data_IF_305597432687
#
_entry.id   IF_305597432687
#
_cell.length_a   1.000
_cell.length_b   1.000
_cell.length_c   1.000
_cell.angle_alpha   90.00
_cell.angle_beta   90.00
_cell.angle_gamma   90.00
#
_symmetry.space_group_name_H-M   'P 1'
#
loop_
_entity.id
_entity.type
_entity.pdbx_description
1 polymer ?
#
# COMPACT_ATOMS: atom_id res chain seq x y z
N UNK A 1 -4.13 -21.42 8.80
CA UNK A 1 -3.69 -21.57 8.01
C UNK A 1 -4.30 -20.94 6.27
N UNK A 2 -5.22 -20.90 6.37
CA UNK A 2 -5.59 -20.10 5.21
C UNK A 2 -4.95 -18.65 4.65
N UNK A 3 -4.44 -17.81 5.95
CA UNK A 3 -3.95 -16.65 5.32
C UNK A 3 -2.55 -16.37 5.42
N UNK A 4 -1.98 -18.18 5.65
CA UNK A 4 0.08 -17.86 5.30
C UNK A 4 -0.36 -18.24 3.62
N UNK A 5 -1.05 -19.19 3.30
CA UNK A 5 -1.05 -19.03 1.44
C UNK A 5 -1.00 -18.40 0.74
N UNK A 6 -2.14 -17.20 1.11
CA UNK A 6 -2.45 -16.01 0.12
C UNK A 6 -1.72 -14.88 0.46
N UNK A 7 -0.79 -14.72 1.73
CA UNK A 7 0.81 -14.42 1.31
C UNK A 7 1.39 -14.78 0.48
N UNK A 8 1.44 -15.40 0.23
CA UNK A 8 2.50 -16.58 -0.79
C UNK A 8 2.33 -16.02 -2.37
N UNK A 9 0.68 -16.10 -2.35
CA UNK A 9 0.22 -15.41 -3.82
C UNK A 9 0.56 -13.86 -4.02
N UNK A 10 0.44 -13.18 -2.98
CA UNK A 10 0.49 -11.45 -3.56
C UNK A 10 2.12 -11.24 -3.75
N UNK A 11 2.55 -12.17 -2.96
CA UNK A 11 4.50 -11.84 -3.09
C UNK A 11 4.94 -12.25 -3.82
N UNK A 12 4.30 -13.31 -4.90
CA UNK A 12 4.34 -13.73 -6.08
C UNK A 12 4.26 -12.76 -7.46
N UNK A 13 2.91 -12.05 -7.17
CA UNK A 13 1.74 -11.15 -7.87
C UNK A 13 2.76 -9.68 -7.82
N UNK A 14 2.71 -9.37 -6.89
CA UNK A 14 3.48 -8.04 -6.67
C UNK A 14 5.11 -8.34 -7.11
N UNK A 15 6.10 -9.01 -6.89
CA UNK A 15 6.99 -9.54 -7.77
C UNK A 15 6.95 -9.41 -9.37
N UNK A 16 5.93 -10.04 -10.00
CA UNK A 16 5.63 -10.28 -11.27
C UNK A 16 5.42 -8.52 -11.76
N UNK A 17 4.59 -7.47 -10.44
CA UNK A 17 4.25 -6.30 -11.52
C UNK A 17 5.51 -5.50 -11.43
N UNK A 18 6.25 -5.74 -9.82
CA UNK A 18 7.49 -5.14 -9.87
C UNK A 18 8.57 -5.38 -11.24
N UNK A 19 8.75 -6.54 -11.63
CA UNK A 19 9.62 -6.81 -12.56
C UNK A 19 9.22 -6.02 -13.84
N UNK A 20 8.51 -5.51 -14.16
CA UNK A 20 8.07 -4.82 -15.05
C UNK A 20 8.11 -3.42 -15.19
N UNK A 21 8.68 -3.00 -14.18
CA UNK A 21 8.88 -1.31 -13.90
C UNK A 21 10.45 -1.53 -14.14
N UNK A 22 11.41 -2.44 -14.05
CA UNK A 22 13.05 -2.11 -14.82
C UNK A 22 13.58 -1.40 -13.11
N UNK A 23 13.01 -1.84 -11.68
CA UNK A 23 13.44 -0.86 -10.75
C UNK A 23 14.51 -1.81 -10.38
N UNK A 24 15.96 -0.73 -10.47
CA UNK A 24 17.42 -1.55 -10.01
C UNK A 24 17.64 -1.46 -8.70
N UNK A 25 17.59 -0.69 -7.79
CA UNK A 25 18.26 -0.47 -6.20
C UNK A 25 17.09 -1.79 -5.60
N UNK A 26 17.67 -2.61 -4.99
CA UNK A 26 17.14 -4.18 -4.18
C UNK A 26 16.04 -3.54 -2.74
N UNK A 27 17.06 -2.25 -1.95
CA UNK A 27 16.12 -1.48 -1.01
C UNK A 27 14.83 -1.19 -1.24
N UNK A 28 14.99 -0.51 -2.52
CA UNK A 28 13.85 0.38 -2.82
C UNK A 28 13.09 -0.78 -3.55
N UNK A 29 13.50 -1.64 -4.05
CA UNK A 29 12.43 -2.94 -4.53
C UNK A 29 11.96 -3.39 -3.42
N UNK A 30 12.45 -3.99 -2.11
CA UNK A 30 11.73 -4.49 -0.73
C UNK A 30 11.07 -3.15 -0.42
N UNK A 31 11.72 -1.69 -0.24
CA UNK A 31 10.07 -1.49 0.20
C UNK A 31 8.57 -1.13 -0.42
N UNK A 32 8.99 -0.87 -1.82
CA UNK A 32 8.02 -0.99 -2.93
C UNK A 32 6.82 -2.22 -2.51
N UNK A 33 7.84 -3.45 -2.42
CA UNK A 33 6.51 -4.62 -2.06
C UNK A 33 6.02 -4.52 -1.07
N UNK A 34 6.74 -4.42 0.27
CA UNK A 34 6.36 -4.07 1.55
C UNK A 34 5.15 -3.51 1.66
N UNK A 35 5.62 -2.30 1.62
CA UNK A 35 4.04 -1.17 1.36
C UNK A 35 2.87 -1.58 0.36
N UNK A 36 3.19 -2.15 -0.84
CA UNK A 36 1.96 -3.07 -1.71
C UNK A 36 1.43 -3.89 -0.69
N UNK A 37 2.26 -5.04 -0.01
CA UNK A 37 1.84 -5.95 1.19
C UNK A 37 1.20 -5.72 2.19
N UNK A 38 1.62 -4.15 2.60
CA UNK A 38 0.80 -3.51 3.69
C UNK A 38 -0.60 -2.93 3.53
N UNK A 39 -0.82 -2.50 2.44
CA UNK A 39 -2.31 -1.50 1.86
C UNK A 39 -2.73 -3.12 1.65
N UNK A 40 -2.31 -4.29 0.63
CA UNK A 40 -3.16 -5.49 0.77
C UNK A 40 -4.18 -5.63 2.10
N UNK A 41 -3.04 -6.25 2.84
CA UNK A 41 -3.15 -6.50 4.39
C UNK A 41 -4.77 -5.67 4.97
N UNK A 42 -4.39 -4.13 4.95
CA UNK A 42 -5.00 -3.00 5.53
C UNK A 42 -6.74 -3.57 4.89
N UNK A 43 -6.53 -3.95 3.46
CA UNK A 43 -7.74 -3.33 2.74
C UNK A 43 -8.56 -4.46 2.78
N UNK A 44 -7.61 -5.73 3.22
CA UNK A 44 -8.70 -7.14 3.51
C UNK A 44 -9.48 -6.89 4.93
N UNK A 45 -8.85 -5.65 5.51
CA UNK A 45 -9.79 -5.56 6.73
C UNK A 45 -11.24 -4.50 6.51
N UNK A 46 -10.84 -3.64 5.53
CA UNK A 46 -11.81 -2.48 5.68
C UNK A 46 -12.69 -2.38 4.23
N UNK A 47 -12.38 -3.17 3.36
CA UNK A 47 -12.79 -3.14 1.54
C UNK A 47 -13.14 -4.55 1.44
N UNK A 48 -14.40 -4.65 0.96
CA UNK A 48 -14.84 -6.06 0.41
C UNK A 48 -14.00 -6.37 -0.78
N UNK A 49 -12.77 -6.71 -0.62
CA UNK A 49 -12.29 -6.88 -1.95
C UNK A 49 -12.15 -8.31 -2.12
N UNK A 50 -13.44 -9.07 -2.20
CA UNK A 50 -13.97 -10.05 -2.25
C UNK A 50 -14.78 -10.09 -3.98
N UNK A 51 -14.59 -8.74 -4.40
CA UNK A 51 -15.29 -8.79 -6.04
C UNK A 51 -13.83 -8.88 -7.19
N UNK A 52 -12.85 -8.17 -6.24
CA UNK A 52 -11.90 -8.27 -7.23
C UNK A 52 -11.33 -9.66 -7.78
N UNK A 53 -10.39 -9.98 -8.41
CA UNK A 53 -9.38 -10.40 -8.94
C UNK A 53 -7.74 -10.02 -8.11
N UNK A 54 -6.92 -11.43 -7.50
CA UNK A 54 -6.08 -11.47 -6.51
C UNK A 54 -4.96 -10.53 -7.69
N UNK A 55 -5.00 -10.78 -8.76
CA UNK A 55 -3.94 -10.24 -9.70
C UNK A 55 -4.52 -8.46 -9.80
N UNK A 56 -5.52 -8.00 -9.69
CA UNK A 56 -6.33 -6.39 -10.11
C UNK A 56 -5.93 -6.30 -8.33
N UNK A 57 -5.99 -6.89 -7.40
CA UNK A 57 -5.53 -6.10 -6.15
C UNK A 57 -4.22 -6.22 -5.58
N UNK A 58 -3.41 -6.69 -6.20
CA UNK A 58 -1.96 -6.68 -6.23
C UNK A 58 -1.46 -5.50 -6.72
N UNK A 59 -2.31 -5.52 -8.17
CA UNK A 59 -1.98 -4.16 -8.96
C UNK A 59 -2.11 -2.75 -8.91
N UNK A 60 -3.70 -2.43 -8.05
CA UNK A 60 -3.86 -1.64 -7.80
C UNK A 60 -3.53 -1.24 -6.44
N UNK A 61 -2.79 -2.72 -5.65
CA UNK A 61 -2.13 -1.65 -4.06
C UNK A 61 -0.80 -1.30 -4.72
N UNK A 62 0.31 -1.97 -5.56
CA UNK A 62 1.46 -1.31 -6.01
C UNK A 62 1.27 -0.03 -6.70
N UNK A 63 0.03 0.22 -7.74
CA UNK A 63 -0.31 1.80 -7.65
C UNK A 63 -0.71 2.58 -6.63
N UNK A 64 -1.20 2.42 -5.46
CA UNK A 64 -1.37 3.19 -4.34
C UNK A 64 0.42 3.56 -4.06
N UNK A 65 0.77 2.31 -3.84
CA UNK A 65 2.17 2.59 -3.10
C UNK A 65 3.10 3.21 -4.18
N UNK A 66 3.24 3.37 -5.49
CA UNK A 66 3.99 4.25 -6.35
C UNK A 66 3.27 5.40 -6.18
N UNK A 67 2.17 5.58 -5.84
CA UNK A 67 1.73 7.09 -5.69
C UNK A 67 2.27 7.80 -4.54
N UNK A 68 2.13 7.21 -3.31
CA UNK A 68 2.95 7.35 -2.31
C UNK A 68 4.64 7.80 -2.40
N UNK A 69 5.29 6.46 -2.64
CA UNK A 69 6.66 6.46 -3.23
C UNK A 69 7.42 6.77 -3.98
N UNK A 70 6.64 7.47 -5.03
CA UNK A 70 7.10 7.64 -6.38
C UNK A 70 6.17 8.16 -7.38
N UNK A 71 6.03 9.53 -6.92
CA UNK A 71 4.87 10.74 -7.17
C UNK A 71 5.38 10.96 -8.67
N UNK A 72 6.54 11.45 -8.90
CA UNK A 72 6.83 11.51 -10.37
C UNK A 72 6.91 10.59 -11.39
N UNK A 73 7.05 9.65 -10.71
CA UNK A 73 6.76 7.97 -12.09
C UNK A 73 5.58 7.35 -12.01
N UNK A 74 4.63 7.70 -11.15
CA UNK A 74 3.54 7.57 -11.02
C UNK A 74 2.79 6.98 -12.24
N UNK A 75 3.07 8.04 -13.28
CA UNK A 75 2.10 7.93 -15.12
C UNK A 75 3.25 6.45 -15.83
N UNK A 76 4.33 6.99 -15.24
CA UNK A 76 4.48 4.87 -15.95
C UNK A 76 4.71 4.02 -15.41
N UNK A 77 4.33 3.47 -14.18
CA UNK A 77 4.23 2.53 -13.24
C UNK A 77 2.47 2.20 -13.81
N UNK A 78 1.30 3.70 -13.82
CA UNK A 78 0.06 3.06 -14.59
C UNK A 78 -0.21 2.66 -15.65
N UNK A 79 0.47 3.72 -16.58
CA UNK A 79 0.83 2.87 -18.01
C UNK A 79 0.68 1.75 -18.08
N UNK A 80 2.31 1.54 -17.32
CA UNK A 80 3.07 -0.06 -17.37
C UNK A 80 2.00 -1.06 -17.00
N UNK A 81 1.08 -1.00 -15.99
CA UNK A 81 0.21 -2.07 -15.32
C UNK A 81 -1.05 -1.83 -16.29
N UNK A 82 -1.12 -1.49 -16.61
CA UNK A 82 -2.49 -0.76 -17.48
C UNK A 82 -2.64 -1.53 -19.10
N UNK A 83 -1.31 -1.62 -19.36
CA UNK A 83 -0.70 -2.24 -20.75
C UNK A 83 -0.62 -3.52 -21.56
N UNK A 84 -1.12 -4.19 -19.60
CA UNK A 84 -1.34 -5.72 -19.27
C UNK A 84 -2.25 -6.38 -19.93
N UNK A 85 -2.40 -6.84 -21.45
CA UNK A 85 -3.48 -7.67 -21.98
C UNK A 85 -4.71 -7.83 -20.75
N UNK A 86 -4.13 -9.18 -20.35
CA UNK A 86 -4.81 -10.07 -19.42
C UNK A 86 -5.72 -9.20 -18.42
N UNK A 87 -5.47 -7.66 -18.09
CA UNK A 87 -5.78 -6.66 -17.10
C UNK A 87 -6.84 -6.67 -17.33
N UNK A 88 -8.03 -6.48 -16.80
CA UNK A 88 -9.11 -5.28 -16.60
C UNK A 88 -8.48 -4.06 -16.61
N UNK A 89 -8.91 -2.78 -17.33
CA UNK A 89 -8.41 -1.42 -16.67
C UNK A 89 -9.31 -1.18 -15.93
N UNK A 90 -10.82 -1.25 -16.12
CA UNK A 90 -11.86 -0.35 -15.35
C UNK A 90 -11.33 -0.84 -13.80
N UNK A 91 -11.65 -2.17 -13.57
CA UNK A 91 -11.26 -2.79 -12.56
C UNK A 91 -10.15 -2.58 -11.92
N UNK A 92 -9.38 -2.55 -12.38
CA UNK A 92 -7.72 -1.75 -11.92
C UNK A 92 -7.60 -0.59 -11.47
N UNK A 93 -8.34 0.67 -11.89
CA UNK A 93 -8.72 1.80 -11.57
C UNK A 93 -10.04 1.85 -10.21
N UNK A 94 -11.02 1.11 -10.51
CA UNK A 94 -11.98 0.60 -9.49
C UNK A 94 -11.29 0.13 -8.38
N UNK A 95 -10.63 -0.92 -8.36
CA UNK A 95 -9.71 -0.96 -7.13
C UNK A 95 -8.59 -0.30 -6.63
N UNK A 96 -8.02 0.80 -7.21
CA UNK A 96 -7.15 1.64 -7.04
C UNK A 96 -7.40 2.77 -6.13
N UNK A 97 -8.71 3.01 -6.76
CA UNK A 97 -9.85 4.44 -6.00
C UNK A 97 -9.86 3.95 -4.20
N UNK A 98 -10.42 2.95 -4.32
CA UNK A 98 -11.13 2.23 -2.95
C UNK A 98 -9.81 2.23 -1.81
N UNK A 99 -8.91 1.35 -2.26
CA UNK A 99 -7.57 1.68 -1.75
C UNK A 99 -7.12 2.69 -1.08
N UNK A 100 -7.04 3.71 -2.14
CA UNK A 100 -6.73 5.01 -2.04
C UNK A 100 -7.33 5.92 -1.13
N UNK A 101 -8.39 5.62 -1.14
CA UNK A 101 -9.21 6.50 -0.26
C UNK A 101 -9.39 5.83 1.17
N UNK A 102 -9.48 4.57 1.28
CA UNK A 102 -8.72 3.94 2.49
C UNK A 102 -7.83 4.40 2.87
N UNK A 103 -6.43 4.68 2.41
CA UNK A 103 -5.00 5.02 2.97
C UNK A 103 -5.02 6.27 3.07
N UNK A 104 -5.69 6.91 3.04
CA UNK A 104 -6.31 8.56 3.03
C UNK A 104 -6.80 8.77 4.10
N UNK A 105 -7.90 8.21 4.53
CA UNK A 105 -8.57 8.07 5.47
C UNK A 105 -7.83 7.65 6.79
N UNK A 106 -7.14 6.48 6.58
CA UNK A 106 -6.31 6.06 7.84
C UNK A 106 -5.13 7.32 8.55
N UNK A 107 -4.88 7.96 7.17
CA UNK A 107 -3.93 8.66 7.76
C UNK A 107 -4.34 10.28 7.97
N UNK A 108 -5.95 10.41 7.76
CA UNK A 108 -5.94 11.92 8.20
C UNK A 108 -6.82 11.17 9.76
N UNK A 109 -7.31 10.00 10.19
CA UNK A 109 -7.90 9.48 11.73
C UNK A 109 -6.22 9.47 12.25
N UNK A 110 -5.33 9.27 12.08
CA UNK A 110 -3.66 9.54 12.34
C UNK A 110 -3.73 10.65 13.34
N UNK A 111 -4.48 11.87 12.75
CA UNK A 111 -3.94 13.17 13.05
C UNK A 111 -4.75 13.96 14.22
N UNK A 112 -5.98 13.05 14.26
CA UNK A 112 -6.53 13.82 15.59
C UNK A 112 -6.88 13.08 16.90
N UNK A 113 -5.41 12.86 17.06
CA UNK A 113 -4.59 11.98 18.13
C UNK A 113 -3.58 13.19 18.55
N UNK A 114 -3.58 14.03 18.15
CA UNK A 114 -2.09 15.22 19.14
C UNK A 114 -2.64 16.66 19.19
N UNK A 115 -4.08 16.96 19.42
CA UNK A 115 -4.68 18.25 20.14
C UNK A 115 -5.70 17.48 21.34
N UNK A 116 -5.08 16.91 22.49
CA UNK A 116 -5.74 17.31 23.74
C UNK A 116 -4.56 16.72 25.00
N UNK A 117 -3.85 18.35 25.12
CA UNK A 117 -3.08 18.11 25.89
C UNK A 117 -3.03 19.28 26.78
N UNK A 118 -4.30 19.60 27.39
CA UNK A 118 -4.95 20.39 28.64
C UNK A 118 -5.81 20.27 29.21
N UNK A 119 -6.20 19.45 30.08
CA UNK A 119 -6.69 19.85 31.60
C UNK A 119 -7.11 18.30 32.62
N UNK A 120 -6.41 18.16 33.72
CA UNK A 120 -6.20 17.86 34.84
C UNK A 120 -6.92 16.21 34.83
N UNK A 121 -6.17 15.51 35.79
CA UNK A 121 -6.71 14.87 37.03
C UNK A 121 -6.81 13.11 36.39
N UNK A 122 -6.09 12.10 37.05
CA UNK A 122 -5.98 11.07 37.62
C UNK A 122 -7.64 10.40 37.69
N UNK A 123 -7.38 9.53 37.12
CA UNK A 123 -7.55 7.56 37.51
C UNK A 123 -8.65 7.21 36.66
N UNK A 124 -8.24 5.54 36.63
CA UNK A 124 -8.93 4.57 36.57
C UNK A 124 -9.86 4.27 35.41
N UNK A 125 -9.95 3.87 34.19
CA UNK A 125 -11.08 2.84 33.60
C UNK A 125 -10.24 2.01 32.35
N UNK A 126 -10.20 0.87 32.41
CA UNK A 126 -9.82 -0.21 31.70
C UNK A 126 -10.21 0.22 30.26
N UNK A 127 -9.05 0.53 28.97
CA UNK A 127 -9.31 0.02 27.86
C UNK A 127 -8.35 -0.79 27.08
N UNK A 128 -8.02 -1.79 27.08
CA UNK A 128 -7.02 -2.88 26.20
C UNK A 128 -6.61 -2.25 25.05
N UNK A 129 -5.68 -1.46 24.52
CA UNK A 129 -5.52 -1.07 23.28
C UNK A 129 -5.60 -2.49 22.32
N UNK A 130 -6.53 -2.70 21.91
CA UNK A 130 -6.36 -3.37 20.54
C UNK A 130 -5.41 -2.78 20.28
N UNK A 131 -4.44 -4.13 19.56
CA UNK A 131 -3.17 -3.94 18.52
C UNK A 131 -4.08 -3.49 17.12
N UNK A 132 -3.77 -2.37 17.14
CA UNK A 132 -4.51 -1.87 15.83
C UNK A 132 -3.14 -0.81 14.90
N UNK A 133 -2.61 -1.56 14.01
CA UNK A 133 -1.29 -1.15 14.26
C UNK A 133 -0.16 -1.73 13.75
N UNK A 134 -0.16 -2.79 12.95
CA UNK A 134 0.62 -3.63 12.02
C UNK A 134 1.38 -2.11 11.43
N UNK A 135 2.44 -1.23 12.45
CA UNK A 135 3.26 -0.32 11.61
C UNK A 135 3.71 -1.37 11.01
N UNK A 136 3.99 -0.88 9.90
CA UNK A 136 5.23 -1.63 8.16
C UNK A 136 6.14 -0.42 8.86
N UNK A 137 6.83 -1.25 9.35
CA UNK A 137 8.40 -0.31 9.55
C UNK A 137 9.22 0.04 8.68
N UNK A 138 8.74 0.97 7.29
CA UNK A 138 9.66 1.02 6.22
C UNK A 138 11.06 1.98 6.79
N UNK A 139 11.82 1.31 7.28
CA UNK A 139 13.08 1.86 7.56
C UNK A 139 13.31 3.23 6.21
N UNK A 140 13.57 4.04 6.67
CA UNK A 140 13.24 5.31 5.95
C UNK A 140 14.90 5.22 4.86
N UNK A 141 14.58 4.45 3.84
CA UNK A 141 15.87 4.91 2.78
C UNK A 141 15.59 5.82 2.11
N UNK A 142 17.04 6.75 2.60
CA UNK A 142 16.99 7.84 2.04
C UNK A 142 17.31 7.88 0.57
N UNK A 143 16.17 8.38 -0.10
CA UNK A 143 15.95 8.37 -1.69
C UNK A 143 17.35 9.63 -2.18
N UNK A 144 18.41 8.73 -2.42
CA UNK A 144 19.63 10.33 -3.39
C UNK A 144 19.54 9.61 -5.13
N UNK A 145 18.92 10.47 -5.42
CA UNK A 145 19.29 11.04 -6.82
C UNK A 145 18.93 9.76 -7.72
N UNK A 146 17.74 9.61 -8.42
CA UNK A 146 17.79 9.11 -10.02
C UNK A 146 17.61 10.68 -11.16
N UNK A 147 18.73 10.81 -11.80
CA UNK A 147 18.94 11.74 -12.93
C UNK A 147 17.49 11.40 -13.98
N UNK A 148 17.07 12.62 -14.63
CA UNK A 148 16.84 12.29 -16.14
C UNK A 148 17.02 11.94 -17.26
N UNK A 149 17.03 11.09 -17.92
CA UNK A 149 18.10 11.31 -18.97
C UNK A 149 17.49 12.23 -19.96
N UNK A 150 18.03 12.99 -20.37
CA UNK A 150 17.48 13.89 -22.00
C UNK A 150 17.74 13.38 -23.21
#
# INVERSE_FOLDING_TARGET
MKQREEGLIFDALISFFVSLFGLKDPPLIQAFKDRATCIIFQARNEIELLEFKPSTIAASALLVASHELFPLQFPSFETSILSCEYMNKENVLKCFNAMLEMVVNEKNESIVDTVSSLSTRKKDIKHSPKLIGFYCESKRVKISQIQPCG
#
